data_IF_490321653780
#
_entry.id   IF_490321653780
#
_cell.length_a   1.000
_cell.length_b   1.000
_cell.length_c   1.000
_cell.angle_alpha   90.00
_cell.angle_beta   90.00
_cell.angle_gamma   90.00
#
_symmetry.space_group_name_H-M   'P 1'
#
loop_
_entity.id
_entity.type
_entity.pdbx_description
1 polymer ?
#
# COMPACT_ATOMS: atom_id res chain seq x y z
N UNK A 1 30.82 37.46 -24.53
CA UNK A 1 30.71 36.47 -23.54
C UNK A 1 29.19 35.98 -24.16
N UNK A 2 29.57 34.45 -24.23
CA UNK A 2 28.94 33.22 -24.15
C UNK A 2 28.09 32.80 -22.56
N UNK A 3 26.52 33.07 -23.11
CA UNK A 3 25.77 32.50 -21.82
C UNK A 3 25.80 31.31 -22.52
N UNK A 4 26.11 29.63 -22.13
CA UNK A 4 25.84 28.37 -22.11
C UNK A 4 24.84 27.99 -20.96
N UNK A 5 23.26 28.18 -21.96
CA UNK A 5 22.27 27.30 -20.98
C UNK A 5 21.81 26.16 -21.58
N UNK A 6 22.17 25.19 -20.57
CA UNK A 6 22.53 23.95 -20.65
C UNK A 6 20.35 23.56 -20.40
N UNK A 7 20.08 22.75 -21.36
CA UNK A 7 19.07 21.92 -21.99
C UNK A 7 19.12 20.63 -20.87
N UNK A 8 18.21 20.70 -19.55
CA UNK A 8 18.31 19.56 -19.26
C UNK A 8 17.36 18.48 -20.12
N UNK A 9 17.06 17.46 -20.56
CA UNK A 9 16.39 16.29 -21.19
C UNK A 9 16.06 15.71 -19.53
N UNK A 10 14.72 15.58 -19.43
CA UNK A 10 13.88 15.06 -18.90
C UNK A 10 13.74 13.69 -19.45
N UNK A 11 14.79 12.40 -19.19
CA UNK A 11 14.23 11.01 -19.92
C UNK A 11 13.17 10.65 -19.31
N UNK A 12 12.34 10.70 -19.87
CA UNK A 12 10.90 9.18 -18.98
C UNK A 12 11.53 8.20 -19.33
N UNK A 13 11.90 7.31 -18.44
CA UNK A 13 12.03 5.90 -18.58
C UNK A 13 10.65 5.02 -18.67
N UNK A 14 10.24 4.74 -20.00
CA UNK A 14 9.73 3.94 -20.20
C UNK A 14 10.34 2.43 -19.84
N UNK A 15 9.99 1.97 -18.66
CA UNK A 15 10.63 0.77 -18.20
C UNK A 15 9.67 -0.61 -18.79
N UNK A 16 10.29 -1.22 -19.94
CA UNK A 16 9.61 -2.24 -20.59
C UNK A 16 9.53 -3.35 -19.60
N UNK A 17 8.67 -4.03 -19.00
CA UNK A 17 7.79 -5.25 -18.53
C UNK A 17 8.76 -6.76 -19.30
N UNK A 18 9.56 -7.03 -18.55
CA UNK A 18 10.41 -8.34 -19.54
C UNK A 18 10.63 -9.64 -18.22
N UNK A 19 9.66 -10.66 -17.73
CA UNK A 19 10.05 -12.15 -17.56
C UNK A 19 10.35 -12.11 -15.57
N UNK A 20 9.74 -12.47 -15.43
CA UNK A 20 10.11 -13.61 -13.53
C UNK A 20 10.48 -13.34 -12.42
N UNK A 21 10.54 -11.75 -12.10
CA UNK A 21 10.52 -11.31 -10.70
C UNK A 21 9.71 -10.49 -10.68
N UNK A 22 8.58 -10.51 -9.83
CA UNK A 22 7.45 -9.59 -9.40
C UNK A 22 8.27 -8.44 -9.01
N UNK A 23 8.21 -7.17 -9.20
CA UNK A 23 9.05 -6.07 -8.95
C UNK A 23 8.03 -5.62 -7.57
N UNK A 24 7.00 -5.85 -7.59
CA UNK A 24 6.28 -5.69 -6.51
C UNK A 24 6.83 -6.26 -5.28
N UNK A 25 6.96 -7.59 -5.56
CA UNK A 25 7.30 -8.63 -4.20
C UNK A 25 9.21 -8.10 -3.40
N UNK A 26 9.45 -7.35 -4.08
CA UNK A 26 10.63 -6.81 -3.13
C UNK A 26 10.56 -6.03 -1.89
N UNK A 27 10.27 -6.86 -0.90
CA UNK A 27 11.44 -6.46 0.64
C UNK A 27 10.57 -4.88 1.24
N UNK A 28 10.44 -3.79 0.51
CA UNK A 28 10.51 -2.70 0.67
C UNK A 28 8.94 -1.93 0.49
N UNK A 29 9.04 -0.73 1.48
CA UNK A 29 7.99 0.01 1.28
C UNK A 29 7.45 0.47 -0.38
N UNK A 30 6.95 1.23 -0.78
CA UNK A 30 6.41 2.13 -1.97
C UNK A 30 6.90 3.08 -1.54
N UNK A 31 7.29 4.13 -2.38
CA UNK A 31 7.56 5.39 -2.83
C UNK A 31 6.48 5.99 -1.44
N UNK A 32 6.38 7.05 -0.82
CA UNK A 32 5.27 7.72 -0.65
C UNK A 32 4.27 8.47 -1.69
N UNK A 33 3.34 8.52 -1.23
CA UNK A 33 2.12 8.42 -2.42
C UNK A 33 1.09 9.32 -2.19
N UNK A 34 1.02 10.45 -2.53
CA UNK A 34 -0.97 10.99 -2.11
C UNK A 34 -1.58 9.82 -2.10
N UNK A 35 -3.06 10.40 -1.94
CA UNK A 35 -4.26 9.74 -1.99
C UNK A 35 -4.40 9.00 -3.41
N UNK A 36 -4.98 10.18 -4.16
CA UNK A 36 -4.64 9.85 -5.66
C UNK A 36 -3.73 8.81 -5.95
N UNK A 37 -2.55 9.00 -6.03
CA UNK A 37 -1.28 8.38 -6.52
C UNK A 37 -1.01 6.77 -6.26
N UNK A 38 -1.94 6.84 -4.44
CA UNK A 38 -2.10 5.47 -4.22
C UNK A 38 -2.90 4.91 -5.34
N UNK A 39 -4.59 5.26 -5.25
CA UNK A 39 -5.32 4.67 -6.11
C UNK A 39 -5.06 4.53 -7.60
N UNK A 40 -3.92 5.33 -7.90
CA UNK A 40 -3.53 4.72 -9.68
C UNK A 40 -2.48 3.86 -9.28
N UNK A 41 -1.85 3.56 -7.95
CA UNK A 41 -1.25 2.36 -7.96
C UNK A 41 -1.58 1.54 -7.44
N UNK A 42 -3.09 0.67 -6.90
CA UNK A 42 -3.69 0.31 -7.06
C UNK A 42 -4.45 -0.36 -8.10
N UNK A 43 -5.62 0.29 -9.05
CA UNK A 43 -6.25 0.24 -9.31
C UNK A 43 -5.49 -0.81 -10.83
N UNK A 44 -3.83 -1.01 -11.57
CA UNK A 44 -3.72 -2.35 -11.98
C UNK A 44 -3.78 -3.73 -11.17
N UNK A 45 -3.74 -3.82 -9.06
CA UNK A 45 -3.80 -5.03 -9.05
C UNK A 45 -4.94 -5.55 -9.21
N UNK A 46 -5.93 -4.21 -8.54
CA UNK A 46 -7.44 -4.81 -9.12
C UNK A 46 -7.71 -5.36 -10.13
N UNK A 47 -7.02 -4.86 -11.49
CA UNK A 47 -6.96 -5.07 -12.91
C UNK A 47 -6.91 -7.19 -13.01
N UNK A 48 -8.02 -8.11 -13.81
CA UNK A 48 -8.52 -8.98 -13.79
C UNK A 48 -7.47 -9.41 -14.92
N UNK A 49 -7.08 -10.62 -15.13
CA UNK A 49 -6.78 -11.30 -16.52
C UNK A 49 -7.73 -11.94 -17.13
N UNK A 50 -6.65 -12.75 -18.36
CA UNK A 50 -8.04 -13.60 -18.96
C UNK A 50 -8.24 -15.07 -18.21
N UNK A 51 -7.63 -15.32 -17.10
CA UNK A 51 -7.83 -16.13 -15.82
C UNK A 51 -8.86 -15.25 -15.15
N UNK A 52 -9.36 -14.54 -15.19
CA UNK A 52 -10.53 -14.22 -14.63
C UNK A 52 -9.62 -13.51 -12.81
N UNK A 53 -8.31 -13.66 -13.00
CA UNK A 53 -7.69 -13.67 -11.44
C UNK A 53 -7.59 -12.24 -11.47
N UNK A 54 -6.92 -11.86 -10.57
CA UNK A 54 -6.21 -10.15 -10.04
C UNK A 54 -4.57 -10.52 -9.56
N UNK A 55 -3.94 -9.69 -9.37
CA UNK A 55 -2.58 -9.62 -8.23
C UNK A 55 -2.80 -10.32 -6.91
N UNK A 56 -3.87 -10.38 -6.50
CA UNK A 56 -4.16 -10.83 -4.89
C UNK A 56 -4.23 -12.27 -5.48
N UNK A 57 -5.40 -12.74 -5.84
CA UNK A 57 -5.29 -14.05 -6.40
C UNK A 57 -4.26 -14.87 -7.10
N UNK A 58 -2.86 -13.87 -7.07
CA UNK A 58 -1.96 -14.90 -7.86
C UNK A 58 -1.16 -15.32 -6.47
N UNK A 59 -1.43 -14.70 -5.02
CA UNK A 59 -0.53 -14.96 -4.37
C UNK A 59 0.74 -14.00 -3.44
N UNK A 60 -0.88 -12.66 -3.30
CA UNK A 60 0.28 -11.43 -2.85
C UNK A 60 -0.66 -10.96 -1.82
N UNK A 61 -0.40 -10.25 -0.91
CA UNK A 61 -1.36 -9.29 -0.13
C UNK A 61 -0.62 -8.09 0.38
N UNK A 62 -1.36 -6.99 1.29
CA UNK A 62 -0.83 -6.09 1.74
C UNK A 62 -0.03 -6.62 3.50
N UNK A 63 1.12 -6.08 3.79
CA UNK A 63 1.32 -6.75 4.66
C UNK A 63 1.82 -5.62 6.19
N UNK A 64 2.18 -3.68 5.17
CA UNK A 64 1.53 -3.23 6.22
C UNK A 64 1.07 -1.48 4.56
N UNK A 65 0.86 -0.81 6.07
CA UNK A 65 -0.06 0.35 4.98
C UNK A 65 0.70 1.58 6.27
N UNK A 66 1.34 2.59 5.82
CA UNK A 66 1.89 3.69 6.58
C UNK A 66 1.01 4.88 5.98
N UNK A 67 1.08 5.76 7.10
CA UNK A 67 0.27 7.11 6.68
C UNK A 67 1.30 7.94 6.85
N UNK A 68 2.07 9.30 6.70
CA UNK A 68 2.24 10.61 7.44
C UNK A 68 1.88 11.86 6.88
N UNK A 69 1.58 13.00 7.64
CA UNK A 69 1.63 14.18 7.33
C UNK A 69 3.30 14.52 6.85
N UNK A 70 3.17 15.43 5.69
CA UNK A 70 4.34 16.07 4.97
C UNK A 70 4.20 16.75 4.09
N UNK A 71 4.59 18.13 3.84
CA UNK A 71 4.18 19.61 3.10
C UNK A 71 3.00 19.94 3.07
N UNK A 72 1.94 19.98 4.06
CA UNK A 72 0.67 19.90 3.70
C UNK A 72 -0.13 19.24 3.38
N UNK A 73 -0.01 18.30 3.19
CA UNK A 73 -0.32 16.94 2.52
C UNK A 73 -0.39 15.96 3.16
N UNK A 74 -1.56 14.77 3.85
CA UNK A 74 -1.42 13.39 3.51
C UNK A 74 -0.69 12.12 2.88
N UNK A 75 0.35 11.64 3.37
CA UNK A 75 1.54 10.84 1.88
C UNK A 75 0.89 9.39 2.89
N UNK A 76 0.91 8.06 2.42
CA UNK A 76 0.78 6.90 2.46
C UNK A 76 1.94 6.04 1.32
N UNK A 77 2.22 5.17 2.12
CA UNK A 77 3.02 4.27 1.12
C UNK A 77 2.40 2.16 1.94
N UNK A 78 2.59 1.66 1.18
CA UNK A 78 2.48 0.51 1.37
C UNK A 78 3.54 -0.62 1.20
N UNK A 79 3.01 -2.12 1.75
CA UNK A 79 4.16 -2.81 1.77
C UNK A 79 3.23 -4.10 1.51
N UNK A 80 3.65 -4.37 0.05
CA UNK A 80 3.20 -5.78 -0.32
C UNK A 80 4.03 -7.00 0.07
N UNK A 81 3.60 -8.71 0.37
CA UNK A 81 4.31 -9.45 0.60
C UNK A 81 3.90 -10.62 -0.11
N UNK A 82 4.39 -12.03 -0.49
CA UNK A 82 3.76 -13.26 -0.52
C UNK A 82 3.08 -13.36 0.43
N UNK A 83 1.64 -14.00 0.15
CA UNK A 83 0.85 -14.91 1.02
C UNK A 83 0.95 -15.83 1.16
N UNK A 84 0.63 -16.81 2.17
CA UNK A 84 1.15 -17.79 2.83
C UNK A 84 0.42 -18.92 1.91
N UNK A 85 1.71 -19.86 1.10
CA UNK A 85 0.84 -20.85 0.25
C UNK A 85 0.54 -22.01 0.82
N UNK A 86 -0.33 -22.71 0.03
CA UNK A 86 -0.94 -24.00 0.77
C UNK A 86 -2.08 -24.14 1.96
N UNK A 87 -2.29 -22.26 2.22
CA UNK A 87 -3.39 -22.18 3.34
C UNK A 87 -4.64 -21.66 3.27
N UNK A 88 -5.82 -21.54 3.29
CA UNK A 88 -6.87 -20.46 3.69
C UNK A 88 -6.60 -19.50 4.30
N UNK A 89 -6.41 -18.23 3.78
CA UNK A 89 -6.01 -16.63 4.63
C UNK A 89 -6.79 -15.64 3.72
N UNK A 90 -7.06 -14.56 4.47
CA UNK A 90 -7.26 -13.52 4.12
C UNK A 90 -6.80 -12.83 4.67
N UNK A 91 -7.61 -11.33 3.94
CA UNK A 91 -6.81 -9.84 4.87
C UNK A 91 -7.11 -8.74 4.75
N UNK A 92 -7.38 -7.49 5.47
CA UNK A 92 -7.79 -6.19 5.20
C UNK A 92 -6.62 -5.54 5.43
N UNK A 93 -7.01 -4.34 5.36
CA UNK A 93 -6.19 -3.21 5.19
C UNK A 93 -7.03 -1.88 5.64
N UNK A 94 -6.92 -0.76 6.17
CA UNK A 94 -7.79 -0.12 6.30
C UNK A 94 -6.33 1.20 6.49
N UNK A 95 -6.74 2.48 6.15
CA UNK A 95 -5.89 3.89 6.46
C UNK A 95 -6.57 5.22 6.37
N UNK A 96 -5.72 6.22 7.23
CA UNK A 96 -6.43 7.26 7.61
C UNK A 96 -7.57 7.24 8.56
N UNK A 97 -7.60 6.54 9.52
CA UNK A 97 -8.86 6.44 9.93
C UNK A 97 -8.91 7.36 11.50
N UNK A 98 -9.76 7.61 12.21
CA UNK A 98 -9.97 8.17 13.26
C UNK A 98 -9.65 6.84 14.31
N UNK A 99 -8.95 7.74 15.60
CA UNK A 99 -9.42 6.14 16.62
C UNK A 99 -10.26 5.38 16.41
N UNK A 100 -11.16 6.11 17.06
CA UNK A 100 -12.62 5.54 16.77
C UNK A 100 -12.94 4.26 15.94
N UNK A 101 -13.07 4.57 14.57
CA UNK A 101 -13.38 4.06 13.76
C UNK A 101 -11.62 2.77 13.51
N UNK A 102 -10.43 2.88 14.08
CA UNK A 102 -9.68 1.82 13.82
C UNK A 102 -9.89 1.22 15.00
N UNK A 103 -10.49 1.25 16.41
CA UNK A 103 -10.51 0.54 17.38
C UNK A 103 -12.10 -0.47 17.07
N UNK A 104 -12.93 0.12 16.59
CA UNK A 104 -14.30 -0.47 15.64
C UNK A 104 -13.35 -2.38 15.39
N UNK A 105 -12.89 -1.40 14.20
CA UNK A 105 -12.23 -2.24 13.05
C UNK A 105 -11.16 -3.42 14.06
N UNK A 106 -10.39 -2.83 14.96
CA UNK A 106 -9.33 -4.15 16.10
C UNK A 106 -10.80 -5.16 16.42
N UNK A 107 -11.47 -4.58 16.99
CA UNK A 107 -12.64 -5.32 17.86
C UNK A 107 -13.62 -6.38 16.30
N UNK A 108 -13.79 -5.85 15.52
CA UNK A 108 -15.31 -6.63 14.61
C UNK A 108 -13.89 -7.70 13.87
N UNK A 109 -12.68 -7.54 13.77
CA UNK A 109 -11.69 -7.86 12.41
C UNK A 109 -10.98 -9.48 13.62
N UNK A 110 -11.05 -9.12 15.22
CA UNK A 110 -10.60 -9.72 16.21
C UNK A 110 -11.70 -10.68 16.23
N UNK A 111 -13.09 -10.72 16.60
CA UNK A 111 -13.80 -11.19 17.05
C UNK A 111 -14.29 -12.40 15.38
N UNK A 112 -13.89 -12.23 14.17
CA UNK A 112 -13.92 -13.10 13.11
C UNK A 112 -12.58 -13.58 13.10
N UNK A 113 -11.79 -13.45 13.91
CA UNK A 113 -10.05 -14.18 13.87
C UNK A 113 -9.31 -13.95 13.31
N UNK A 114 -9.50 -12.70 12.66
CA UNK A 114 -8.03 -11.81 12.17
C UNK A 114 -7.14 -11.03 13.08
N UNK A 115 -6.16 -10.99 12.56
CA UNK A 115 -4.98 -10.58 13.69
C UNK A 115 -4.32 -9.41 13.11
N UNK A 116 -4.37 -8.00 13.98
CA UNK A 116 -3.44 -7.06 13.62
C UNK A 116 -1.79 -7.30 13.46
N UNK A 117 -1.73 -7.41 12.50
CA UNK A 117 -0.23 -7.73 11.51
C UNK A 117 0.46 -6.31 11.73
N UNK A 118 0.13 -5.24 11.65
CA UNK A 118 1.00 -3.65 11.36
C UNK A 118 -0.07 -3.10 11.54
N UNK A 119 0.02 -2.18 11.84
CA UNK A 119 -0.31 -0.81 12.19
C UNK A 119 0.64 0.40 12.34
N UNK A 120 -0.03 1.87 12.07
CA UNK A 120 1.18 3.05 11.78
C UNK A 120 0.21 4.21 12.72
N UNK A 121 0.71 5.19 13.11
CA UNK A 121 -0.13 6.25 13.18
C UNK A 121 0.58 7.97 12.77
N UNK A 122 -0.05 8.71 12.57
CA UNK A 122 0.65 10.07 12.14
C UNK A 122 -0.22 11.04 12.83
N UNK A 123 0.21 12.64 13.01
CA UNK A 123 -0.72 13.52 13.53
C UNK A 123 -0.95 14.58 12.19
N UNK A 124 -2.14 14.65 12.11
CA UNK A 124 -2.65 15.84 11.60
C UNK A 124 -2.15 17.22 11.80
N UNK A 125 -2.35 18.45 11.17
CA UNK A 125 -1.99 19.96 11.43
C UNK A 125 -2.90 20.10 12.46
N UNK A 126 -4.25 19.40 12.60
CA UNK A 126 -5.25 20.00 13.88
C UNK A 126 -4.63 19.74 15.25
N UNK A 127 -3.79 18.37 15.35
CA UNK A 127 -3.35 17.50 16.42
C UNK A 127 -4.11 16.32 16.88
N UNK A 128 -5.39 15.96 15.82
CA UNK A 128 -5.77 14.58 15.77
C UNK A 128 -5.02 13.87 15.22
N UNK A 129 -5.17 12.45 15.37
CA UNK A 129 -4.10 11.46 14.92
C UNK A 129 -5.10 10.45 14.23
N UNK A 130 -4.37 10.10 13.35
CA UNK A 130 -4.57 9.17 12.43
C UNK A 130 -4.22 7.95 12.25
N UNK A 131 -4.90 6.68 12.18
CA UNK A 131 -4.17 5.71 12.08
C UNK A 131 -4.79 4.71 10.94
N UNK A 132 -3.58 3.71 10.88
CA UNK A 132 -3.53 2.56 9.58
C UNK A 132 -3.04 1.31 9.80
N UNK A 133 -3.81 0.58 9.75
CA UNK A 133 -3.45 -1.25 9.95
C UNK A 133 -3.50 -1.89 8.84
N UNK A 134 -3.22 -3.24 8.94
CA UNK A 134 -3.31 -4.54 8.15
C UNK A 134 -3.29 -5.78 9.01
N UNK A 135 -4.37 -6.43 8.62
CA UNK A 135 -5.22 -7.60 9.33
C UNK A 135 -4.72 -8.47 8.65
N UNK A 136 -4.65 -9.49 9.04
CA UNK A 136 -4.51 -11.29 8.45
C UNK A 136 -4.89 -12.35 9.06
N UNK A 137 -5.43 -13.39 8.19
CA UNK A 137 -6.53 -14.65 9.21
C UNK A 137 -5.40 -15.51 7.78
N UNK A 138 -4.86 -16.90 9.00
CA UNK A 138 -4.50 -17.31 8.36
C UNK A 138 -5.00 -19.04 9.14
N UNK A 139 -5.79 -19.49 7.92
CA UNK A 139 -6.24 -21.34 8.83
C UNK A 139 -5.63 -22.85 8.10
#
# INVERSE_FOLDING_TARGET
MKAHIKTLLIIIALVPFLNGCDPLSGRGFTPWMTYKEMGEFLAPLEKKDETNKNFWDHGHWLTAVEGRWDNGIPQFRLKIGDSPKEKKHGWFWWYNQSQESFNQHIHELSDQGFVLVQHNSFEWPDGSRRFSGVWHKIE
#
